data_IF_886331707143
#
_entry.id   IF_886331707143
#
_cell.length_a   1.000
_cell.length_b   1.000
_cell.length_c   1.000
_cell.angle_alpha   90.00
_cell.angle_beta   90.00
_cell.angle_gamma   90.00
#
_symmetry.space_group_name_H-M   'P 1'
#
loop_
_entity.id
_entity.type
_entity.pdbx_description
1 polymer ?
#
# COMPACT_ATOMS: atom_id res chain seq x y z
N UNK A 1 -6.67 5.06 -1.86
CA UNK A 1 -5.98 4.90 -0.47
C UNK A 1 -4.53 4.10 -0.77
N UNK A 2 -3.22 5.04 -1.20
CA UNK A 2 -2.31 4.73 -2.06
C UNK A 2 -1.69 3.63 -0.91
N UNK A 3 -1.82 2.24 -0.93
CA UNK A 3 -0.87 1.23 -0.22
C UNK A 3 0.26 1.41 -0.18
N UNK A 4 1.25 1.33 0.47
CA UNK A 4 2.57 1.03 0.54
C UNK A 4 2.48 -0.59 0.92
N UNK A 5 4.09 -1.00 -0.65
CA UNK A 5 4.08 -2.06 0.32
C UNK A 5 4.67 -2.23 1.28
N UNK A 6 5.17 -3.20 2.52
CA UNK A 6 5.95 -3.34 3.54
C UNK A 6 7.27 -3.17 3.16
N UNK A 7 8.06 -2.78 2.26
CA UNK A 7 9.06 -1.88 1.89
C UNK A 7 9.07 -0.63 1.77
N UNK A 8 8.21 -0.14 1.56
CA UNK A 8 8.23 1.56 1.79
C UNK A 8 7.45 1.88 3.00
N UNK A 9 7.16 0.81 3.78
CA UNK A 9 6.95 1.57 5.24
C UNK A 9 8.52 1.59 5.94
N UNK A 10 9.42 1.72 5.54
CA UNK A 10 10.73 1.68 5.97
C UNK A 10 10.94 3.34 6.01
N UNK A 11 10.42 4.03 4.93
CA UNK A 11 10.89 5.55 5.07
C UNK A 11 9.67 6.34 6.21
N UNK A 12 8.79 5.38 6.65
CA UNK A 12 8.05 6.49 7.52
C UNK A 12 8.43 6.51 8.93
N UNK A 13 9.56 5.46 9.49
CA UNK A 13 10.43 6.24 10.76
C UNK A 13 11.36 6.84 10.59
N UNK A 14 11.49 7.22 9.83
CA UNK A 14 13.02 7.75 9.62
C UNK A 14 14.01 7.46 9.28
N UNK A 15 14.43 6.32 9.34
CA UNK A 15 15.54 5.79 10.01
C UNK A 15 16.58 5.41 8.65
N UNK A 16 16.15 5.09 8.22
CA UNK A 16 17.36 5.49 6.28
C UNK A 16 16.28 6.17 5.15
N UNK A 17 17.82 7.10 4.49
CA UNK A 17 17.54 7.25 2.73
C UNK A 17 16.96 5.69 2.28
N UNK A 18 15.78 6.16 1.71
CA UNK A 18 15.11 4.62 0.99
C UNK A 18 15.33 5.27 -0.76
N UNK A 19 15.91 4.87 -1.33
CA UNK A 19 16.09 5.16 -2.93
C UNK A 19 14.52 4.98 -3.42
N UNK A 20 13.95 5.53 -4.63
CA UNK A 20 12.89 5.51 -5.18
C UNK A 20 12.33 4.26 -5.10
N UNK A 21 13.16 3.57 -5.49
CA UNK A 21 13.14 1.90 -6.18
C UNK A 21 12.66 0.75 -4.85
N UNK A 22 13.05 1.15 -3.64
CA UNK A 22 12.94 0.52 -2.33
C UNK A 22 13.67 0.62 -0.69
N UNK A 23 14.31 -0.71 -0.63
CA UNK A 23 14.96 -0.42 0.63
C UNK A 23 16.12 -0.47 0.43
N UNK A 24 17.41 0.47 1.68
CA UNK A 24 18.50 0.59 1.26
C UNK A 24 19.36 -0.66 1.64
N UNK A 25 20.20 -1.09 0.46
CA UNK A 25 20.88 -2.23 0.54
C UNK A 25 21.71 -2.72 2.39
N UNK A 26 22.13 -1.61 2.49
CA UNK A 26 22.64 -1.87 4.29
C UNK A 26 21.69 -2.06 5.09
N UNK A 27 20.39 -2.19 4.67
CA UNK A 27 19.25 -2.59 5.53
C UNK A 27 19.25 -3.94 5.86
N UNK A 28 19.76 -4.64 7.46
CA UNK A 28 19.92 -5.82 8.26
C UNK A 28 19.13 -5.62 9.52
N UNK A 29 17.44 -5.79 8.76
CA UNK A 29 16.01 -6.01 9.53
C UNK A 29 15.06 -6.74 8.94
N UNK A 30 13.99 -6.89 10.13
CA UNK A 30 13.04 -7.22 9.71
C UNK A 30 11.15 -6.33 9.23
N UNK A 31 11.22 -6.82 8.13
CA UNK A 31 10.11 -5.65 8.21
C UNK A 31 8.55 -6.42 7.79
N UNK A 32 7.59 -6.50 8.28
CA UNK A 32 6.19 -7.53 8.12
C UNK A 32 5.16 -6.27 8.17
N UNK A 33 4.07 -6.37 7.19
CA UNK A 33 2.93 -6.32 7.59
C UNK A 33 1.52 -7.21 7.75
N UNK A 34 0.62 -6.82 8.75
CA UNK A 34 -0.59 -7.48 8.99
C UNK A 34 -1.61 -6.52 8.43
N UNK A 35 -2.36 -7.22 7.88
CA UNK A 35 -4.31 -6.89 8.20
C UNK A 35 -4.58 -7.82 9.51
N UNK A 36 -5.62 -6.92 10.01
CA UNK A 36 -6.17 -7.53 10.88
C UNK A 36 -7.62 -6.92 10.84
N UNK A 37 -8.57 -8.09 11.28
CA UNK A 37 -9.99 -8.00 11.26
C UNK A 37 -10.43 -7.94 12.57
N UNK A 38 -11.05 -7.01 13.06
CA UNK A 38 -12.00 -7.47 14.81
C UNK A 38 -13.17 -6.48 14.54
N UNK A 39 -13.87 -7.19 15.14
CA UNK A 39 -15.46 -6.42 15.58
C UNK A 39 -15.00 -5.34 15.73
N UNK A 40 -14.40 -4.79 16.28
CA UNK A 40 -14.29 -2.98 16.51
C UNK A 40 -14.01 -2.46 15.12
N UNK A 41 -13.32 -3.11 13.94
CA UNK A 41 -12.97 -2.54 13.31
C UNK A 41 -11.71 -3.29 12.44
N UNK A 42 -11.10 -2.88 11.39
CA UNK A 42 -9.88 -3.38 10.35
C UNK A 42 -8.54 -2.58 11.08
N UNK A 43 -7.26 -2.90 11.02
CA UNK A 43 -6.52 -2.73 11.19
C UNK A 43 -5.20 -3.03 10.64
N UNK A 44 -4.55 -2.65 9.75
CA UNK A 44 -3.17 -2.28 8.81
C UNK A 44 -2.00 -2.05 10.02
N UNK A 45 -1.29 -3.04 10.77
CA UNK A 45 0.12 -3.20 11.57
C UNK A 45 1.24 -3.63 10.77
N UNK A 46 1.97 -2.50 10.35
CA UNK A 46 3.29 -2.46 10.05
C UNK A 46 4.30 -2.72 11.26
N UNK A 47 5.35 -3.95 11.02
CA UNK A 47 6.17 -3.93 11.61
C UNK A 47 7.95 -3.47 11.39
N UNK A 48 8.82 -2.96 12.06
CA UNK A 48 10.08 -2.96 11.81
C UNK A 48 10.75 -3.39 12.75
N UNK A 49 11.74 -4.31 12.20
CA UNK A 49 11.63 -5.10 14.33
C UNK A 49 10.98 -5.20 15.30
N UNK A 50 11.20 -4.52 16.17
CA UNK A 50 10.62 -4.59 17.24
C UNK A 50 9.38 -3.13 17.50
N UNK A 51 10.06 -2.75 16.55
CA UNK A 51 8.76 -1.34 16.36
C UNK A 51 7.80 -1.86 15.49
N UNK A 52 6.64 -0.45 15.65
CA UNK A 52 5.40 -0.72 14.59
C UNK A 52 5.15 0.36 14.37
N UNK A 53 4.28 0.24 13.35
CA UNK A 53 3.42 1.87 12.78
C UNK A 53 2.00 0.87 12.51
N UNK A 54 0.99 1.59 13.17
CA UNK A 54 -0.60 0.75 12.54
C UNK A 54 -1.32 1.74 12.40
N UNK A 55 -2.18 1.82 11.45
CA UNK A 55 -3.29 2.65 11.15
C UNK A 55 -4.84 1.79 11.61
N UNK A 56 -5.75 2.65 11.77
CA UNK A 56 -6.78 1.08 12.21
C UNK A 56 -8.21 2.46 12.59
N UNK A 57 -9.20 1.79 12.12
CA UNK A 57 -10.52 2.00 12.69
C UNK A 57 -10.71 2.03 14.37
N UNK A 58 -10.83 3.29 15.08
CA UNK A 58 -11.08 2.63 16.20
C UNK A 58 -13.18 3.15 16.50
N UNK A 59 -13.71 2.15 17.11
CA UNK A 59 -14.99 1.78 17.07
C UNK A 59 -16.17 1.94 15.41
N UNK A 60 -15.25 1.71 14.24
CA UNK A 60 -15.77 2.18 12.92
C UNK A 60 -15.98 3.54 12.56
N UNK A 61 -15.22 4.67 13.34
CA UNK A 61 -15.39 5.75 13.10
C UNK A 61 -14.11 6.98 12.73
N UNK A 62 -13.64 6.17 13.40
CA UNK A 62 -12.10 7.54 13.49
C UNK A 62 -11.09 6.67 13.00
N UNK A 63 -10.61 7.37 12.19
CA UNK A 63 -9.19 6.89 11.62
C UNK A 63 -7.70 7.42 12.47
N UNK A 64 -7.51 6.23 13.07
CA UNK A 64 -6.32 6.76 13.80
C UNK A 64 -4.83 6.11 13.54
N UNK A 65 -3.19 6.74 13.75
CA UNK A 65 -2.39 6.44 13.04
C UNK A 65 -1.20 6.47 14.45
N UNK A 66 -0.79 5.42 14.85
CA UNK A 66 0.33 5.36 16.11
C UNK A 66 0.83 4.36 15.93
N UNK A 67 2.43 5.12 15.98
CA UNK A 67 3.87 4.34 16.17
C UNK A 67 4.08 4.18 17.30
N UNK A 68 4.81 2.97 17.52
CA UNK A 68 4.89 2.15 19.18
C UNK A 68 6.51 2.20 18.28
N UNK A 69 7.38 2.47 19.58
CA UNK A 69 8.66 2.23 19.43
C UNK A 69 8.99 1.34 20.71
N UNK A 70 9.14 0.59 20.53
CA UNK A 70 9.75 -0.98 21.66
C UNK A 70 11.15 -0.98 22.05
N UNK A 71 11.87 -0.83 20.51
CA UNK A 71 13.75 -0.66 20.79
C UNK A 71 13.56 0.79 19.72
N UNK A 72 14.00 1.30 20.83
CA UNK A 72 15.35 2.94 20.76
C UNK A 72 16.25 2.54 19.87
N UNK A 73 16.92 1.75 19.84
CA UNK A 73 18.14 1.76 19.51
C UNK A 73 18.34 1.43 18.31
N UNK A 74 17.44 1.29 17.52
CA UNK A 74 17.35 2.02 16.13
C UNK A 74 17.08 3.15 15.71
N UNK A 75 17.41 4.03 16.06
CA UNK A 75 16.93 6.01 16.46
C UNK A 75 18.06 6.13 16.50
N UNK A 76 17.98 7.45 16.09
CA UNK A 76 19.49 8.72 16.49
C UNK A 76 18.80 9.42 17.29
N UNK A 77 19.58 10.34 17.78
CA UNK A 77 19.25 11.06 18.77
C UNK A 77 21.34 12.47 18.92
N UNK A 78 20.51 13.46 18.46
CA UNK A 78 21.94 14.26 18.29
C UNK A 78 22.05 14.84 19.74
N UNK A 79 23.20 14.26 20.25
CA UNK A 79 23.62 14.64 21.57
C UNK A 79 25.54 14.44 21.88
N UNK A 80 25.56 15.05 23.37
CA UNK A 80 26.90 14.80 23.81
C UNK A 80 26.87 13.60 24.71
N UNK A 81 28.17 13.10 25.40
CA UNK A 81 28.04 11.95 26.38
C UNK A 81 27.68 12.81 27.62
N UNK A 82 26.80 11.98 28.88
CA UNK A 82 26.81 12.46 29.93
C UNK A 82 27.36 13.12 30.51
N UNK A 83 29.07 12.54 30.42
CA UNK A 83 30.34 13.08 31.51
C UNK A 83 30.90 14.25 30.81
N UNK A 84 30.78 14.75 29.50
CA UNK A 84 31.27 16.01 28.76
C UNK A 84 30.75 17.18 29.05
N UNK A 85 29.54 16.91 30.08
CA UNK A 85 28.95 18.44 30.02
C UNK A 85 28.19 19.25 29.28
N UNK A 86 27.86 20.34 29.94
CA UNK A 86 27.12 21.25 28.80
C UNK A 86 28.01 21.34 27.52
N UNK A 87 29.12 21.55 27.29
CA UNK A 87 29.61 21.70 26.30
C UNK A 87 30.49 20.99 25.42
N UNK A 88 29.81 19.74 25.72
CA UNK A 88 30.22 18.66 25.35
C UNK A 88 29.74 18.62 23.50
N UNK A 89 30.93 18.02 22.51
CA UNK A 89 30.67 17.82 21.42
C UNK A 89 29.40 16.48 21.71
N UNK A 90 28.86 17.83 20.44
CA UNK A 90 27.27 16.93 19.97
C UNK A 90 27.86 15.63 19.18
N UNK A 91 27.31 14.66 19.19
CA UNK A 91 27.15 13.65 18.07
C UNK A 91 25.86 13.03 17.57
N UNK A 92 25.88 11.98 16.63
CA UNK A 92 24.93 11.27 16.57
C UNK A 92 24.82 10.31 17.22
N UNK A 93 24.01 9.99 18.23
CA UNK A 93 23.60 8.39 19.25
C UNK A 93 22.67 7.75 18.76
N UNK A 94 22.76 6.80 19.69
CA UNK A 94 21.77 5.46 19.89
C UNK A 94 20.73 6.18 20.98
N UNK A 95 19.30 6.57 20.23
CA UNK A 95 18.38 6.54 20.83
C UNK A 95 17.96 5.93 22.29
N UNK A 96 17.78 6.67 23.61
CA UNK A 96 17.37 5.94 24.93
C UNK A 96 15.82 5.62 24.83
N UNK A 97 15.84 4.77 25.97
CA UNK A 97 14.42 4.90 26.44
C UNK A 97 14.30 5.48 27.73
N UNK A 98 14.94 6.84 28.37
CA UNK A 98 14.61 7.32 29.26
C UNK A 98 14.22 8.65 29.03
N UNK A 99 13.92 9.37 30.29
CA UNK A 99 13.20 10.62 30.07
C UNK A 99 13.64 11.83 29.52
N UNK A 100 14.92 11.89 29.73
CA UNK A 100 15.54 12.45 28.95
C UNK A 100 16.11 12.89 27.05
N UNK A 101 15.44 11.65 26.57
CA UNK A 101 15.21 11.34 25.11
C UNK A 101 14.16 11.16 24.81
N UNK A 102 12.98 11.38 25.69
CA UNK A 102 11.51 11.25 25.44
C UNK A 102 11.24 12.19 24.14
N UNK A 103 11.67 13.72 24.45
CA UNK A 103 11.20 15.12 23.35
C UNK A 103 11.42 14.24 21.90
N UNK A 104 12.61 13.95 21.75
CA UNK A 104 13.78 13.18 20.74
C UNK A 104 12.15 12.17 20.23
N UNK A 105 12.13 11.00 20.92
CA UNK A 105 11.10 9.91 20.63
C UNK A 105 9.63 10.18 20.58
N UNK A 106 9.14 11.84 21.19
CA UNK A 106 7.74 12.08 20.24
C UNK A 106 8.20 12.70 19.06
N UNK A 107 9.19 13.51 18.51
CA UNK A 107 9.52 14.07 17.26
C UNK A 107 9.18 13.03 16.11
N UNK A 108 10.19 11.62 16.58
CA UNK A 108 10.19 10.60 15.74
C UNK A 108 8.72 9.58 15.47
N UNK A 109 8.12 10.05 16.43
CA UNK A 109 6.77 9.49 16.36
C UNK A 109 5.95 9.97 15.79
N UNK A 110 5.68 11.29 16.09
CA UNK A 110 4.78 12.45 15.17
C UNK A 110 5.04 12.16 13.81
N UNK A 111 6.59 12.46 13.21
CA UNK A 111 7.10 12.28 11.96
C UNK A 111 6.45 11.61 11.55
N UNK A 112 6.83 10.09 12.28
CA UNK A 112 6.69 8.65 11.26
C UNK A 112 4.81 8.31 10.83
N UNK A 113 3.75 9.39 12.22
CA UNK A 113 2.82 8.90 11.58
C UNK A 113 2.50 10.07 10.79
N UNK A 114 2.89 11.22 10.70
CA UNK A 114 2.62 12.18 9.77
C UNK A 114 2.97 12.11 8.63
N UNK A 115 4.22 11.42 8.25
CA UNK A 115 4.46 10.73 6.77
C UNK A 115 3.23 9.61 6.18
N UNK A 116 3.18 8.98 7.05
CA UNK A 116 2.30 7.90 6.92
C UNK A 116 1.09 8.52 6.58
N UNK A 117 0.26 9.60 6.79
CA UNK A 117 -0.57 9.96 6.47
C UNK A 117 -0.58 10.63 5.78
N UNK A 118 0.31 11.62 5.05
CA UNK A 118 0.35 12.14 4.03
C UNK A 118 0.49 11.60 3.08
N UNK A 119 1.24 10.44 3.10
CA UNK A 119 1.52 9.00 1.79
C UNK A 119 -0.18 8.51 1.71
N UNK A 120 -0.89 8.36 3.21
CA UNK A 120 -2.10 8.01 2.72
C UNK A 120 -3.38 8.92 2.12
N UNK A 121 -2.61 10.59 2.22
CA UNK A 121 -3.41 11.57 1.73
C UNK A 121 -2.77 11.82 0.44
N UNK A 122 -2.85 11.27 -0.55
CA UNK A 122 -2.00 11.29 -1.99
C UNK A 122 -2.92 10.91 -3.01
N UNK A 123 -4.39 10.67 -2.56
CA UNK A 123 -5.49 11.25 -3.64
C UNK A 123 -6.24 11.91 -3.83
N UNK A 124 -4.76 13.02 -4.92
CA UNK A 124 -5.22 14.14 -5.55
C UNK A 124 -4.97 13.97 -7.00
N UNK A 125 -5.84 13.62 -7.57
CA UNK A 125 -5.61 13.51 -9.00
C UNK A 125 -6.76 14.32 -9.86
N UNK A 126 -6.55 15.54 -9.43
CA UNK A 126 -7.33 16.47 -10.70
C UNK A 126 -7.32 16.34 -12.10
N UNK A 127 -7.01 14.91 -12.42
CA UNK A 127 -7.29 14.77 -13.73
C UNK A 127 -9.06 14.27 -13.62
N UNK A 128 -9.68 14.62 -14.69
CA UNK A 128 -10.72 14.17 -14.65
C UNK A 128 -11.04 12.87 -14.80
N UNK A 129 -11.93 11.56 -14.29
CA UNK A 129 -12.11 10.30 -14.72
C UNK A 129 -11.94 10.10 -15.94
N UNK A 130 -12.97 10.69 -16.67
CA UNK A 130 -13.26 10.50 -18.13
C UNK A 130 -11.88 10.81 -18.68
N UNK A 131 -11.08 11.19 -18.79
CA UNK A 131 -10.00 11.59 -19.33
C UNK A 131 -9.23 9.85 -18.83
N UNK A 132 -8.88 9.53 -18.00
CA UNK A 132 -8.47 8.30 -17.27
C UNK A 132 -9.09 6.74 -17.85
N UNK A 133 -10.65 7.09 -18.09
CA UNK A 133 -11.27 6.22 -18.72
C UNK A 133 -11.03 6.11 -20.49
N UNK A 134 -10.67 6.89 -20.72
CA UNK A 134 -10.91 7.32 -22.09
C UNK A 134 -9.30 6.61 -22.79
N UNK A 135 -8.36 7.06 -21.70
CA UNK A 135 -7.12 6.51 -22.35
C UNK A 135 -7.21 4.83 -22.21
N UNK A 136 -7.65 4.13 -20.85
CA UNK A 136 -7.91 2.98 -20.48
C UNK A 136 -8.57 1.92 -21.64
N UNK A 137 -9.53 2.96 -22.12
CA UNK A 137 -9.95 1.75 -23.31
C UNK A 137 -9.22 1.60 -24.62
N UNK A 138 -8.80 2.62 -24.86
CA UNK A 138 -7.35 2.02 -26.05
C UNK A 138 -6.36 0.76 -25.84
N UNK A 139 -6.79 -0.11 -26.72
CA UNK A 139 -5.59 -1.25 -26.89
C UNK A 139 -4.31 -0.99 -26.90
N UNK A 140 -3.72 -1.56 -26.09
CA UNK A 140 -1.93 -1.16 -26.01
C UNK A 140 -1.09 -2.27 -26.32
N UNK A 141 -0.21 -1.76 -26.83
CA UNK A 141 0.81 -2.82 -27.64
C UNK A 141 2.25 -2.73 -26.34
N UNK A 142 2.35 -4.17 -26.06
CA UNK A 142 3.35 -4.34 -24.51
C UNK A 142 3.85 -5.98 -24.98
N UNK A 143 5.25 -5.92 -25.28
CA UNK A 143 6.05 -6.79 -25.85
C UNK A 143 5.70 -7.67 -26.79
N UNK A 144 5.40 -6.71 -28.22
CA UNK A 144 5.08 -7.10 -29.20
C UNK A 144 3.50 -8.28 -29.19
N UNK A 145 2.79 -7.77 -28.29
CA UNK A 145 1.65 -8.61 -28.50
C UNK A 145 0.62 -7.12 -27.79
N UNK A 146 -0.94 -7.13 -28.65
CA UNK A 146 -1.66 -6.37 -28.43
C UNK A 146 -2.75 -6.55 -27.53
N UNK A 147 -3.23 -6.06 -26.45
CA UNK A 147 -4.00 -5.91 -25.55
C UNK A 147 -5.03 -5.28 -25.68
N UNK A 148 -6.33 -5.44 -25.38
CA UNK A 148 -7.64 -4.75 -25.74
C UNK A 148 -7.64 -3.64 -24.75
N UNK A 149 -8.99 -2.63 -24.83
CA UNK A 149 -8.92 -2.02 -23.92
C UNK A 149 -9.19 -2.16 -22.60
N UNK A 150 -8.88 -1.73 -21.55
CA UNK A 150 -9.74 -2.06 -19.86
C UNK A 150 -11.22 -1.08 -19.70
N UNK A 151 -11.98 -1.88 -19.62
CA UNK A 151 -13.34 -1.14 -19.36
C UNK A 151 -13.28 -1.00 -17.29
N UNK A 152 -12.74 -0.41 -16.69
CA UNK A 152 -12.30 -0.82 -15.39
C UNK A 152 -14.13 -0.19 -14.59
N UNK A 153 -14.50 0.38 -15.53
CA UNK A 153 -16.73 0.51 -14.74
C UNK A 153 -17.14 -0.69 -15.10
N UNK A 154 -17.07 -1.79 -16.01
CA UNK A 154 -18.37 -2.82 -15.90
C UNK A 154 -17.62 -4.03 -16.29
N UNK A 155 -18.45 -4.80 -16.13
CA UNK A 155 -18.19 -6.40 -16.84
C UNK A 155 -17.15 -6.88 -15.53
N UNK A 156 -16.24 -7.78 -16.81
CA UNK A 156 -15.64 -8.21 -15.66
C UNK A 156 -14.09 -7.47 -15.09
N UNK A 157 -13.86 -7.05 -16.09
CA UNK A 157 -12.52 -6.12 -15.82
C UNK A 157 -13.09 -5.68 -14.09
N UNK A 158 -14.13 -4.85 -14.11
CA UNK A 158 -14.66 -4.08 -12.88
C UNK A 158 -14.87 -5.12 -11.49
N UNK A 159 -14.89 -6.06 -11.84
CA UNK A 159 -15.12 -7.22 -10.78
C UNK A 159 -13.61 -7.78 -10.38
N UNK A 160 -12.57 -7.64 -11.26
CA UNK A 160 -10.99 -8.23 -11.24
C UNK A 160 -10.86 -6.86 -10.56
N UNK A 161 -11.12 -5.49 -10.80
CA UNK A 161 -10.89 -4.39 -9.48
C UNK A 161 -11.17 -4.60 -8.66
N UNK A 162 -12.53 -4.60 -8.07
CA UNK A 162 -13.20 -4.95 -6.36
C UNK A 162 -11.68 -6.47 -5.75
N UNK A 163 -11.93 -7.02 -6.72
CA UNK A 163 -11.16 -8.57 -6.00
C UNK A 163 -9.68 -7.75 -6.08
N UNK A 164 -9.09 -7.37 -6.89
CA UNK A 164 -7.95 -6.61 -6.68
C UNK A 164 -7.30 -5.56 -5.47
N UNK A 165 -8.69 -4.61 -4.77
CA UNK A 165 -8.55 -3.87 -4.25
C UNK A 165 -8.94 -4.56 -2.46
N UNK A 166 -9.19 -6.09 -2.49
CA UNK A 166 -9.20 -6.46 -1.55
C UNK A 166 -7.81 -6.14 -0.07
N UNK A 167 -7.94 -6.24 0.83
CA UNK A 167 -6.86 -5.29 1.81
C UNK A 167 -5.85 -6.02 1.84
N UNK A 168 -5.85 -7.36 2.32
CA UNK A 168 -4.53 -8.60 2.00
C UNK A 168 -4.04 -8.43 0.66
N UNK A 169 -4.33 -8.62 -0.35
CA UNK A 169 -3.64 -8.59 -1.96
C UNK A 169 -2.82 -6.48 -1.57
N UNK A 170 -3.72 -6.07 -1.16
CA UNK A 170 -2.52 -4.68 -1.26
C UNK A 170 -1.55 -4.95 -0.31
N UNK A 171 -1.14 -5.11 0.90
CA UNK A 171 -0.66 -5.85 1.64
C UNK A 171 0.21 -6.79 1.12
N UNK A 172 0.67 -8.14 0.66
CA UNK A 172 1.01 -8.88 0.56
C UNK A 172 0.91 -9.12 -1.30
N UNK A 173 0.58 -8.78 -1.85
CA UNK A 173 0.19 -9.26 -3.57
C UNK A 173 -0.50 -10.07 -3.46
N UNK A 174 -0.97 -10.66 -4.70
CA UNK A 174 -1.88 -11.09 -4.61
C UNK A 174 -1.29 -12.43 -5.87
N UNK A 175 -1.74 -13.99 -6.22
CA UNK A 175 -1.57 -15.32 -6.76
C UNK A 175 -2.79 -15.20 -7.58
N UNK A 176 -2.88 -15.51 -9.33
CA UNK A 176 -3.51 -16.39 -10.25
C UNK A 176 -4.64 -17.12 -9.14
N UNK A 177 -4.42 -17.85 -8.42
CA UNK A 177 -5.53 -18.84 -7.94
C UNK A 177 -5.99 -17.78 -6.79
N UNK A 178 -5.36 -17.08 -5.87
CA UNK A 178 -6.78 -16.56 -5.37
C UNK A 178 -7.37 -15.55 -5.92
N UNK A 179 -6.69 -14.92 -7.17
CA UNK A 179 -7.88 -14.06 -7.61
C UNK A 179 -9.22 -15.15 -8.39
N UNK A 180 -8.94 -16.07 -8.65
CA UNK A 180 -9.16 -17.05 -9.27
C UNK A 180 -10.47 -17.72 -8.32
N UNK A 181 -10.56 -17.73 -7.82
CA UNK A 181 -11.07 -18.68 -6.14
C UNK A 181 -12.00 -17.35 -5.78
N UNK A 182 -12.00 -16.39 -5.89
CA UNK A 182 -12.55 -14.90 -5.57
C UNK A 182 -13.58 -14.76 -6.99
N UNK A 183 -12.97 -14.83 -7.81
CA UNK A 183 -13.43 -14.14 -8.92
C UNK A 183 -15.10 -15.29 -9.25
N UNK A 184 -14.57 -16.53 -9.20
CA UNK A 184 -15.30 -17.55 -9.24
C UNK A 184 -15.68 -18.50 -8.73
N UNK A 185 -15.45 -18.34 -7.70
CA UNK A 185 -15.84 -19.87 -6.71
C UNK A 185 -14.31 -20.76 -7.02
N UNK A 186 -14.18 -21.68 -6.24
CA UNK A 186 -13.73 -22.97 -6.02
C UNK A 186 -14.44 -23.78 -7.06
N UNK A 187 -13.68 -24.44 -7.60
CA UNK A 187 -14.04 -26.01 -8.26
C UNK A 187 -13.19 -27.12 -7.94
N UNK A 188 -13.91 -28.06 -8.00
CA UNK A 188 -12.90 -29.86 -8.14
C UNK A 188 -12.79 -30.28 -9.51
N UNK A 189 -13.72 -29.73 -10.51
CA UNK A 189 -13.17 -30.13 -11.64
C UNK A 189 -11.98 -29.71 -12.45
N UNK A 190 -10.96 -30.14 -12.98
CA UNK A 190 -9.80 -29.95 -13.77
C UNK A 190 -10.21 -29.45 -14.46
N UNK A 191 -11.06 -29.44 -15.46
CA UNK A 191 -10.82 -28.65 -16.90
C UNK A 191 -11.46 -27.67 -16.85
N UNK A 192 -12.50 -27.26 -15.95
CA UNK A 192 -13.03 -25.68 -15.60
C UNK A 192 -12.25 -25.26 -14.57
N UNK A 193 -11.22 -25.49 -13.97
CA UNK A 193 -9.93 -24.75 -13.29
C UNK A 193 -9.14 -24.44 -14.30
N UNK A 194 -8.61 -25.03 -14.94
CA UNK A 194 -7.33 -24.91 -16.09
C UNK A 194 -7.71 -23.42 -16.79
N UNK A 195 -9.38 -24.07 -17.25
CA UNK A 195 -10.35 -22.89 -18.41
C UNK A 195 -10.18 -21.51 -17.44
N UNK A 196 -10.54 -21.47 -15.77
CA UNK A 196 -10.47 -20.41 -15.27
C UNK A 196 -9.37 -19.44 -15.04
N UNK A 197 -8.14 -20.63 -14.73
CA UNK A 197 -6.49 -20.46 -14.69
C UNK A 197 -6.33 -19.45 -16.22
N UNK A 198 -6.61 -19.67 -16.71
CA UNK A 198 -5.98 -19.28 -18.46
C UNK A 198 -6.99 -17.62 -18.24
N UNK A 199 -8.12 -17.96 -17.81
CA UNK A 199 -8.96 -16.79 -18.38
C UNK A 199 -8.27 -15.44 -17.33
N UNK A 200 -8.32 -15.88 -16.08
CA UNK A 200 -7.22 -15.02 -14.84
C UNK A 200 -5.87 -14.63 -15.92
N UNK A 201 -5.33 -14.90 -15.79
CA UNK A 201 -4.03 -15.13 -16.16
C UNK A 201 -3.92 -13.96 -17.97
N UNK A 202 -5.22 -14.18 -18.41
CA UNK A 202 -5.29 -13.01 -19.87
C UNK A 202 -5.91 -11.74 -19.06
N UNK A 203 -6.77 -11.73 -18.19
CA UNK A 203 -7.21 -10.56 -17.13
C UNK A 203 -5.93 -10.24 -16.39
N UNK A 204 -5.33 -10.23 -15.57
CA UNK A 204 -4.01 -9.99 -15.21
C UNK A 204 -2.95 -9.68 -15.88
N UNK A 205 -3.09 -10.10 -17.46
CA UNK A 205 -2.09 -9.32 -18.09
C UNK A 205 -2.22 -8.33 -18.82
N UNK A 206 -3.97 -8.27 -18.86
CA UNK A 206 -4.46 -7.08 -19.57
C UNK A 206 -4.27 -5.67 -18.68
N UNK A 207 -4.63 -5.88 -17.06
CA UNK A 207 -3.92 -5.23 -16.19
C UNK A 207 -2.60 -4.68 -15.67
N UNK A 208 -1.33 -5.79 -16.20
CA UNK A 208 -0.49 -5.42 -16.46
C UNK A 208 0.19 -4.43 -17.50
N UNK A 209 -0.58 -5.15 -18.98
CA UNK A 209 -0.17 -4.04 -20.03
C UNK A 209 -0.67 -2.61 -19.94
N UNK A 210 -1.74 -2.48 -18.96
CA UNK A 210 -2.06 -0.95 -18.65
C UNK A 210 -1.72 -0.37 -17.57
N UNK A 211 -0.42 -0.92 -17.15
CA UNK A 211 0.30 -0.50 -16.27
C UNK A 211 -0.38 -0.23 -14.89
N UNK A 212 -1.22 -0.88 -14.13
CA UNK A 212 -1.83 -0.94 -13.50
C UNK A 212 -1.23 -2.00 -12.46
N UNK A 213 -0.83 -3.10 -12.86
CA UNK A 213 -0.21 -4.07 -11.70
C UNK A 213 1.21 -4.47 -12.15
N UNK A 214 2.29 -5.21 -11.75
CA UNK A 214 3.32 -5.79 -12.12
C UNK A 214 3.33 -6.72 -11.26
N UNK A 215 3.94 -8.33 -12.17
CA UNK A 215 4.53 -9.59 -12.00
C UNK A 215 6.01 -9.26 -10.42
N UNK A 216 5.92 -9.54 -9.33
CA UNK A 216 6.96 -9.73 -8.64
C UNK A 216 8.34 -10.30 -9.30
N UNK A 217 9.15 -10.86 -9.73
CA UNK A 217 10.49 -10.90 -10.05
C UNK A 217 10.46 -12.43 -9.28
N UNK A 218 10.55 -13.31 -9.74
CA UNK A 218 11.01 -14.83 -9.23
C UNK A 218 9.93 -15.38 -8.50
N UNK A 219 8.56 -14.66 -9.00
CA UNK A 219 7.51 -15.45 -7.86
C UNK A 219 6.39 -15.38 -8.53
N UNK A 220 5.06 -16.07 -8.22
CA UNK A 220 4.46 -15.79 -9.02
C UNK A 220 3.04 -14.62 -8.02
N UNK A 221 3.22 -14.14 -7.86
CA UNK A 221 2.82 -13.14 -7.51
C UNK A 221 3.00 -11.40 -8.01
N UNK A 222 1.98 -11.04 -8.08
CA UNK A 222 1.59 -9.55 -8.65
C UNK A 222 1.45 -8.70 -7.64
N UNK A 223 1.46 -7.70 -7.94
CA UNK A 223 1.33 -6.56 -6.82
C UNK A 223 0.83 -4.61 -7.59
N UNK A 224 0.16 -4.38 -7.38
CA UNK A 224 -0.40 -2.76 -7.76
C UNK A 224 0.52 -1.85 -8.10
N UNK A 225 0.98 -0.92 -8.90
CA UNK A 225 1.55 -0.26 -9.41
C UNK A 225 1.30 1.18 -8.78
N UNK A 226 1.97 2.02 -8.43
CA UNK A 226 1.75 3.53 -7.60
C UNK A 226 0.05 4.12 -8.85
N UNK A 227 0.16 3.92 -9.88
CA UNK A 227 -1.02 3.98 -10.69
C UNK A 227 -2.07 3.47 -10.27
N UNK A 228 -2.38 2.17 -10.49
CA UNK A 228 -2.94 1.71 -9.75
C UNK A 228 -3.44 1.61 -8.72
N UNK A 229 -3.15 1.73 -7.56
CA UNK A 229 -2.88 2.27 -6.18
C UNK A 229 -4.10 3.33 -6.46
N UNK A 230 -3.48 4.42 -7.21
CA UNK A 230 -4.37 5.70 -7.10
C UNK A 230 -5.30 5.36 -7.90
N UNK A 231 -5.62 4.77 -9.29
CA UNK A 231 -6.87 5.04 -10.18
C UNK A 231 -8.20 4.08 -9.66
N UNK A 232 -7.65 2.82 -9.39
CA UNK A 232 -8.23 1.38 -9.52
C UNK A 232 -9.34 2.00 -7.81
N UNK A 233 -9.14 2.25 -6.92
CA UNK A 233 -10.10 2.66 -5.81
C UNK A 233 -11.22 3.71 -6.68
N UNK A 234 -11.04 4.81 -7.14
CA UNK A 234 -11.83 5.69 -7.87
C UNK A 234 -12.50 5.09 -8.82
N UNK A 235 -12.36 3.99 -9.57
CA UNK A 235 -13.25 3.23 -10.21
C UNK A 235 -14.29 2.73 -9.36
N UNK A 236 -13.53 2.07 -8.50
CA UNK A 236 -15.21 1.49 -7.61
C UNK A 236 -15.90 2.18 -6.53
N UNK A 237 -15.20 3.32 -6.36
CA UNK A 237 -16.08 4.85 -5.43
C UNK A 237 -17.12 5.11 -6.82
N UNK A 238 -16.58 5.48 -8.14
CA UNK A 238 -17.30 6.01 -9.32
C UNK A 238 -18.81 4.79 -9.52
N UNK A 239 -18.37 3.49 -9.02
CA UNK A 239 -19.64 2.62 -9.80
C UNK A 239 -20.50 2.52 -8.57
N UNK A 240 -19.91 2.52 -7.06
CA UNK A 240 -20.97 2.91 -6.06
C UNK A 240 -21.57 4.60 -5.71
N UNK A 241 -21.15 5.33 -6.49
CA UNK A 241 -21.88 6.78 -6.68
C UNK A 241 -23.46 6.46 -6.79
N UNK A 242 -24.32 7.48 -6.58
CA UNK A 242 -25.74 7.25 -6.71
C UNK A 242 -25.25 8.43 -7.82
N UNK A 243 -26.22 8.36 -8.73
CA UNK A 243 -26.15 9.75 -10.16
C UNK A 243 -26.60 10.87 -9.01
N UNK A 244 -27.57 10.94 -7.97
CA UNK A 244 -27.36 12.53 -8.00
C UNK A 244 -26.24 12.97 -7.19
N UNK A 245 -25.72 11.95 -5.89
CA UNK A 245 -23.88 12.35 -5.79
C UNK A 245 -22.91 12.70 -6.89
N UNK A 246 -23.20 12.48 -8.01
CA UNK A 246 -22.41 13.04 -8.77
C UNK A 246 -22.86 14.29 -9.49
N UNK A 247 -24.30 14.34 -10.21
CA UNK A 247 -24.73 15.50 -10.00
C UNK A 247 -24.73 16.74 -9.41
N UNK A 248 -24.81 16.48 -7.82
CA UNK A 248 -24.21 17.29 -7.09
C UNK A 248 -22.52 18.22 -6.80
N UNK A 249 -21.97 17.21 -7.72
CA UNK A 249 -20.65 17.77 -7.52
C UNK A 249 -20.36 18.50 -8.55
N UNK A 250 -21.02 18.88 -9.72
CA UNK A 250 -21.01 20.09 -10.94
C UNK A 250 -21.64 21.11 -10.47
N UNK A 251 -22.97 21.48 -10.15
CA UNK A 251 -23.48 22.40 -9.59
C UNK A 251 -23.32 23.06 -8.63
#
# INVERSE_FOLDING_TARGET
MTTFSSQHVMRFPGKMRVPEDGVDPRFNGEVSTRLLHRPEGVCVKHYLNRNSLKMYDKQGSVLRIETTINDTSDFGVHRAVESAGPEGEKKWRKLRKGVVDLPRRCEISRGANSRYLTAQSSVDAGTPLGEVTDRLALPVISRGHRSRGLNPLAGIDADVVGVLLKGDFLIRGFRNHEVRDLLFGITHDPVERRRRSGQVTRLLRLFADHGLIHKIAKTHRYQLTAEGRRLLPTFINARAASTQKLASLVA
#
